data_IF_434432580790
#
_entry.id   IF_434432580790
#
_cell.length_a   1.000
_cell.length_b   1.000
_cell.length_c   1.000
_cell.angle_alpha   90.00
_cell.angle_beta   90.00
_cell.angle_gamma   90.00
#
_symmetry.space_group_name_H-M   'P 1'
#
loop_
_entity.id
_entity.type
_entity.pdbx_description
1 polymer ?
#
# COMPACT_ATOMS: atom_id res chain seq x y z
N UNK A 1 -46.75 -9.65 -9.77
CA UNK A 1 -46.29 -10.71 -10.70
C UNK A 1 -45.10 -10.18 -11.62
N UNK A 2 -43.89 -10.88 -11.59
CA UNK A 2 -42.76 -10.82 -12.50
C UNK A 2 -41.85 -9.23 -12.46
N UNK A 3 -40.78 -9.48 -11.26
CA UNK A 3 -39.42 -9.33 -11.95
C UNK A 3 -38.87 -9.05 -13.01
N UNK A 4 -38.12 -7.67 -13.02
CA UNK A 4 -36.71 -7.85 -14.09
C UNK A 4 -35.40 -7.03 -13.58
N UNK A 5 -34.13 -7.98 -13.07
CA UNK A 5 -33.09 -7.70 -12.96
C UNK A 5 -32.75 -7.39 -14.04
N UNK A 6 -31.25 -6.11 -14.07
CA UNK A 6 -29.98 -6.35 -14.62
C UNK A 6 -29.66 -4.75 -14.60
N UNK A 7 -28.74 -4.85 -14.07
CA UNK A 7 -27.63 -5.35 -14.29
C UNK A 7 -26.16 -4.33 -14.60
N UNK A 8 -25.75 -3.66 -13.79
CA UNK A 8 -24.43 -3.37 -13.62
C UNK A 8 -23.42 -2.49 -14.88
N UNK A 9 -22.75 -1.73 -14.43
CA UNK A 9 -21.36 -2.07 -15.37
C UNK A 9 -21.15 -0.78 -16.23
N UNK A 10 -20.56 0.42 -16.38
CA UNK A 10 -19.24 1.46 -16.35
C UNK A 10 -18.87 2.58 -16.36
N UNK A 11 -18.15 2.48 -15.31
CA UNK A 11 -17.40 3.82 -14.88
C UNK A 11 -15.56 3.29 -14.85
N UNK A 12 -15.85 3.32 -16.01
CA UNK A 12 -14.11 2.96 -16.17
C UNK A 12 -13.37 4.07 -16.01
N UNK A 13 -13.42 4.57 -14.44
CA UNK A 13 -12.19 5.66 -13.81
C UNK A 13 -11.04 5.73 -14.83
N UNK A 14 -10.82 6.30 -15.92
CA UNK A 14 -9.52 6.46 -16.54
C UNK A 14 -8.60 7.94 -15.52
N UNK A 15 -7.82 7.46 -15.18
CA UNK A 15 -6.57 7.98 -14.79
C UNK A 15 -5.47 7.16 -15.16
N UNK A 16 -4.97 7.81 -16.83
CA UNK A 16 -4.35 7.14 -17.18
C UNK A 16 -3.85 8.16 -18.29
N UNK A 17 -3.42 9.92 -17.60
CA UNK A 17 -3.05 10.89 -18.40
C UNK A 17 -1.99 11.56 -17.92
N UNK A 18 -0.84 10.98 -16.86
CA UNK A 18 0.06 11.54 -17.21
C UNK A 18 1.41 10.75 -16.93
N UNK A 19 1.41 9.74 -18.07
CA UNK A 19 2.90 9.22 -18.49
C UNK A 19 3.21 9.23 -20.02
N UNK A 20 2.85 9.90 -20.32
CA UNK A 20 3.20 9.71 -22.20
C UNK A 20 4.24 10.95 -22.66
N UNK A 21 5.04 11.64 -22.10
CA UNK A 21 6.26 12.48 -22.35
C UNK A 21 8.13 12.23 -21.61
N UNK A 22 7.88 11.25 -20.94
CA UNK A 22 9.19 10.68 -20.91
C UNK A 22 9.74 9.51 -21.49
N UNK A 23 9.50 9.36 -23.15
CA UNK A 23 9.31 8.01 -23.77
C UNK A 23 10.52 8.60 -25.01
N UNK A 24 11.54 8.84 -25.11
CA UNK A 24 12.58 9.42 -25.78
C UNK A 24 13.71 9.31 -25.72
N UNK A 25 14.46 8.28 -25.89
CA UNK A 25 16.44 7.73 -25.44
C UNK A 25 16.49 6.60 -25.41
N UNK A 26 16.69 5.52 -26.07
CA UNK A 26 17.40 4.43 -26.42
C UNK A 26 18.53 5.17 -26.58
N UNK A 27 19.66 4.68 -25.81
CA UNK A 27 21.26 4.66 -25.99
C UNK A 27 22.01 3.23 -25.31
N UNK A 28 21.64 2.32 -26.57
CA UNK A 28 22.68 1.18 -26.37
C UNK A 28 24.06 1.40 -25.99
N UNK A 29 25.14 0.90 -24.90
CA UNK A 29 26.00 0.89 -25.29
C UNK A 29 26.29 -0.33 -24.47
N UNK A 30 27.55 -1.22 -25.22
CA UNK A 30 28.07 -2.69 -25.03
C UNK A 30 29.09 -2.76 -24.28
N UNK A 31 30.05 -3.20 -23.45
CA UNK A 31 31.23 -4.04 -23.17
C UNK A 31 32.38 -2.80 -22.45
N UNK A 32 33.42 -3.28 -21.42
CA UNK A 32 33.86 -4.74 -21.26
C UNK A 32 34.29 -4.89 -19.83
N UNK A 33 34.57 -5.94 -19.62
CA UNK A 33 35.16 -6.85 -18.44
C UNK A 33 36.19 -5.57 -17.61
N UNK A 34 35.91 -6.27 -16.44
CA UNK A 34 37.88 -6.62 -15.58
C UNK A 34 37.10 -7.26 -14.76
N UNK A 35 37.43 -8.59 -14.42
CA UNK A 35 37.22 -9.49 -13.27
C UNK A 35 38.07 -9.05 -12.82
N UNK A 36 38.30 -9.16 -11.31
CA UNK A 36 38.92 -9.34 -10.08
C UNK A 36 38.58 -10.37 -9.14
N UNK A 37 39.21 -11.39 -9.24
CA UNK A 37 39.04 -12.65 -8.61
C UNK A 37 39.75 -12.03 -6.98
N UNK A 38 39.76 -12.14 -5.92
CA UNK A 38 39.91 -12.30 -4.73
C UNK A 38 39.01 -13.65 -4.36
N UNK A 39 40.26 -14.69 -4.21
CA UNK A 39 39.52 -16.02 -3.62
C UNK A 39 40.92 -15.47 -2.02
N UNK A 40 40.82 -16.01 -0.70
CA UNK A 40 40.48 -16.54 -0.07
C UNK A 40 40.14 -16.27 1.49
N UNK A 41 39.09 -16.40 2.35
CA UNK A 41 39.44 -17.32 3.47
C UNK A 41 37.95 -17.77 4.54
N UNK A 42 37.90 -18.93 4.15
CA UNK A 42 36.78 -19.76 5.41
C UNK A 42 36.88 -19.20 6.38
N UNK A 43 35.63 -19.51 7.36
CA UNK A 43 35.66 -19.17 8.23
C UNK A 43 33.89 -19.54 8.54
N UNK A 44 33.53 -20.92 9.01
CA UNK A 44 32.90 -20.89 9.88
C UNK A 44 31.26 -20.76 9.02
N UNK A 45 30.63 -21.52 8.52
CA UNK A 45 29.25 -21.96 8.66
C UNK A 45 28.24 -20.87 9.60
N UNK A 46 27.73 -19.82 9.66
CA UNK A 46 26.36 -19.43 9.97
C UNK A 46 24.97 -19.02 8.81
N UNK A 47 24.85 -20.23 8.41
CA UNK A 47 23.22 -19.80 7.59
C UNK A 47 21.86 -20.37 8.71
N UNK A 48 21.51 -18.72 8.46
CA UNK A 48 20.42 -18.91 9.45
C UNK A 48 20.87 -17.61 10.47
N UNK A 49 20.31 -15.89 9.83
CA UNK A 49 20.39 -15.15 10.59
C UNK A 49 19.92 -13.59 9.96
N UNK A 50 19.38 -13.76 9.14
CA UNK A 50 18.83 -12.54 8.40
C UNK A 50 17.29 -12.68 8.66
N UNK A 51 16.62 -13.61 9.16
CA UNK A 51 15.16 -14.16 9.25
C UNK A 51 14.76 -13.25 10.48
N UNK A 52 15.30 -13.05 11.69
CA UNK A 52 15.04 -13.22 13.19
C UNK A 52 14.81 -11.68 13.16
N UNK A 53 16.11 -10.44 12.50
CA UNK A 53 16.03 -9.44 12.52
C UNK A 53 14.97 -8.33 12.26
N UNK A 54 13.94 -9.07 11.53
CA UNK A 54 13.06 -7.68 11.01
C UNK A 54 12.00 -8.51 11.99
N UNK A 55 11.57 -9.84 12.91
CA UNK A 55 11.18 -10.00 14.13
C UNK A 55 11.37 -9.15 15.47
N UNK A 56 11.21 -7.44 15.40
CA UNK A 56 10.88 -6.82 16.28
C UNK A 56 10.59 -5.24 16.25
N UNK A 57 9.41 -5.48 15.49
CA UNK A 57 8.53 -4.17 15.43
C UNK A 57 6.75 -4.63 15.07
N UNK A 58 6.73 -6.02 14.62
CA UNK A 58 5.69 -6.68 14.28
C UNK A 58 4.57 -5.97 15.74
N UNK A 59 4.17 -4.79 16.08
CA UNK A 59 2.65 -4.39 17.02
C UNK A 59 1.91 -5.87 16.62
N UNK A 60 1.04 -6.71 17.37
CA UNK A 60 0.75 -7.59 16.91
C UNK A 60 -0.90 -7.14 16.72
N UNK A 61 -1.03 -7.22 15.37
CA UNK A 61 -2.25 -6.77 14.63
C UNK A 61 -2.94 -7.44 14.62
N UNK A 62 -2.61 -9.09 15.08
CA UNK A 62 -4.01 -10.08 15.41
C UNK A 62 -5.38 -9.77 16.56
N UNK A 63 -4.94 -8.73 17.19
CA UNK A 63 -5.82 -8.30 18.09
C UNK A 63 -6.72 -6.95 17.90
N UNK A 64 -6.38 -6.53 16.92
CA UNK A 64 -6.35 -5.06 16.59
C UNK A 64 -8.07 -4.88 15.48
N UNK A 65 -8.99 -4.30 15.94
CA UNK A 65 -9.76 -3.68 15.38
C UNK A 65 -10.03 -3.05 14.20
N UNK A 66 -10.53 -3.08 13.14
CA UNK A 66 -10.34 -2.42 11.22
C UNK A 66 -10.07 -0.99 11.53
N UNK A 67 -10.76 -0.22 12.73
CA UNK A 67 -10.68 0.87 12.71
C UNK A 67 -9.16 1.29 13.43
N UNK A 68 -8.83 0.66 14.52
CA UNK A 68 -7.20 0.58 15.12
C UNK A 68 -6.14 0.52 14.16
N UNK A 69 -6.80 -0.44 13.12
CA UNK A 69 -5.57 -0.58 12.02
C UNK A 69 -5.45 0.08 11.01
N UNK A 70 -6.67 0.88 10.52
CA UNK A 70 -6.89 2.34 9.76
C UNK A 70 -5.92 3.32 10.19
N UNK A 71 -6.40 3.68 12.11
CA UNK A 71 -5.84 4.11 12.44
C UNK A 71 -4.18 3.98 12.41
N UNK A 72 -3.55 2.96 12.75
CA UNK A 72 -1.99 2.67 12.54
C UNK A 72 -1.66 2.56 11.44
N UNK A 73 -2.02 2.30 10.75
CA UNK A 73 -2.04 2.46 8.96
C UNK A 73 -1.75 3.44 8.67
N UNK A 74 -2.76 4.56 8.66
CA UNK A 74 -2.25 6.10 8.41
C UNK A 74 -1.59 6.62 9.03
N UNK A 75 -1.10 6.77 10.08
CA UNK A 75 -0.18 7.07 10.98
C UNK A 75 1.27 6.77 10.29
N UNK A 76 1.34 5.48 10.34
CA UNK A 76 2.32 4.75 9.70
C UNK A 76 2.93 5.43 8.36
N UNK A 77 1.70 5.25 7.67
CA UNK A 77 2.05 6.01 5.96
C UNK A 77 2.36 7.57 6.26
N UNK A 78 1.99 8.34 7.09
CA UNK A 78 2.35 9.51 6.81
C UNK A 78 3.88 9.98 7.59
N UNK A 79 3.98 8.76 8.48
CA UNK A 79 5.50 8.94 9.16
C UNK A 79 6.36 8.27 7.99
N UNK A 80 6.13 7.76 7.44
CA UNK A 80 7.27 6.96 6.46
C UNK A 80 7.91 8.09 5.68
N UNK A 81 9.42 7.77 5.51
CA UNK A 81 10.20 8.73 4.87
C UNK A 81 10.95 8.28 3.88
N UNK A 82 10.48 7.63 2.88
CA UNK A 82 11.22 6.71 1.54
C UNK A 82 9.91 6.19 1.10
N UNK A 83 10.18 5.34 0.06
CA UNK A 83 9.15 4.48 -1.02
C UNK A 83 8.92 3.48 -0.13
N UNK A 84 10.20 2.51 -0.17
CA UNK A 84 10.56 1.34 1.12
C UNK A 84 9.89 1.47 2.30
N UNK A 85 9.55 2.65 2.92
CA UNK A 85 9.13 2.47 4.27
C UNK A 85 7.44 2.61 4.07
N UNK A 86 6.73 3.33 3.09
CA UNK A 86 5.74 3.08 2.69
C UNK A 86 4.84 2.16 1.87
N UNK A 87 6.18 1.23 1.60
CA UNK A 87 5.71 -0.50 1.08
C UNK A 87 5.41 -1.27 2.19
N UNK A 88 6.98 -1.17 3.05
CA UNK A 88 6.69 -1.70 4.42
C UNK A 88 5.32 -1.21 5.27
N UNK A 89 4.92 -0.77 5.46
CA UNK A 89 3.15 -0.04 5.89
C UNK A 89 2.64 -1.20 5.28
N UNK A 90 2.26 -1.12 4.01
CA UNK A 90 1.21 -2.19 3.05
C UNK A 90 1.40 -3.74 3.17
N UNK A 91 3.03 -3.91 3.49
CA UNK A 91 3.07 -5.07 3.96
C UNK A 91 2.80 -5.91 4.95
N UNK A 92 2.76 -5.11 6.08
CA UNK A 92 2.09 -5.02 7.63
C UNK A 92 0.66 -4.81 7.98
N UNK A 93 0.10 -4.30 6.90
CA UNK A 93 -1.36 -3.71 7.34
C UNK A 93 -2.48 -4.27 6.21
N UNK A 94 -1.97 -4.11 5.13
CA UNK A 94 -3.04 -4.68 3.66
C UNK A 94 -2.73 -6.49 3.31
N UNK A 95 -3.70 -6.67 2.71
CA UNK A 95 -4.45 -8.10 2.09
C UNK A 95 -3.20 -8.66 1.15
N UNK A 96 -3.19 -9.59 0.88
CA UNK A 96 -2.47 -10.62 0.01
C UNK A 96 -2.59 -9.80 -1.42
N UNK A 97 -3.91 -9.73 -1.78
CA UNK A 97 -4.49 -9.18 -2.81
C UNK A 97 -3.94 -7.99 -3.03
N UNK A 98 -4.14 -6.88 -2.12
CA UNK A 98 -3.72 -5.02 -2.42
C UNK A 98 -2.09 -5.40 -2.65
N UNK A 99 -1.52 -6.10 -2.05
CA UNK A 99 0.32 -6.12 -1.92
C UNK A 99 0.14 -6.65 -3.20
N UNK A 100 -0.21 -7.07 -3.60
CA UNK A 100 -0.11 -8.25 -4.94
C UNK A 100 -0.18 -7.03 -6.10
N UNK A 101 -1.26 -6.27 -5.97
CA UNK A 101 -1.35 -4.97 -6.88
C UNK A 101 -0.16 -4.14 -6.78
N UNK A 102 0.08 -3.98 -5.34
CA UNK A 102 0.85 -2.25 -5.11
C UNK A 102 2.29 -2.96 -6.06
N UNK A 103 2.63 -4.15 -5.93
CA UNK A 103 4.01 -4.60 -6.26
C UNK A 103 3.39 -5.13 -7.66
N UNK A 104 3.00 -5.25 -8.45
CA UNK A 104 2.25 -5.69 -9.89
C UNK A 104 2.83 -3.79 -10.23
N UNK A 105 2.12 -3.24 -10.05
CA UNK A 105 2.39 -1.08 -9.79
C UNK A 105 3.63 -1.06 -10.16
N UNK A 106 4.57 -1.36 -9.35
CA UNK A 106 5.72 -0.96 -8.96
C UNK A 106 6.90 -2.04 -9.31
N UNK A 107 7.10 -2.96 -9.95
CA UNK A 107 8.00 -3.88 -10.13
C UNK A 107 9.21 -3.09 -11.52
N UNK A 108 8.52 -2.11 -12.39
CA UNK A 108 9.13 -1.91 -13.04
C UNK A 108 9.83 -0.63 -12.79
N UNK A 109 9.19 -0.07 -11.46
CA UNK A 109 9.99 1.46 -11.11
C UNK A 109 11.48 1.60 -10.90
N UNK A 110 11.92 2.37 -11.32
CA UNK A 110 13.79 3.37 -11.44
C UNK A 110 13.37 3.80 -10.08
N UNK A 111 14.37 4.13 -8.98
CA UNK A 111 14.87 5.23 -8.12
C UNK A 111 13.80 6.35 -8.43
N UNK A 112 14.24 7.45 -9.48
CA UNK A 112 13.36 7.91 -10.18
C UNK A 112 11.98 8.05 -9.46
N UNK A 113 11.02 6.95 -10.34
CA UNK A 113 9.79 7.04 -10.63
C UNK A 113 9.06 6.99 -8.95
N UNK A 114 9.96 5.62 -8.07
CA UNK A 114 9.48 5.49 -6.74
C UNK A 114 9.67 7.05 -5.84
N UNK A 115 10.29 7.70 -6.07
CA UNK A 115 10.55 8.86 -5.23
C UNK A 115 9.47 9.88 -5.75
N UNK A 116 9.40 9.89 -6.92
CA UNK A 116 8.19 10.84 -7.20
C UNK A 116 7.01 10.16 -6.78
N UNK A 117 6.47 9.06 -7.11
CA UNK A 117 5.26 8.00 -6.31
C UNK A 117 5.55 8.66 -4.69
N UNK A 118 6.31 8.44 -3.86
CA UNK A 118 6.40 8.94 -2.60
C UNK A 118 5.95 10.11 -2.25
N UNK A 119 6.88 10.90 -3.32
CA UNK A 119 6.62 12.60 -3.00
C UNK A 119 4.88 12.50 -3.38
N UNK A 120 4.57 11.94 -4.58
CA UNK A 120 2.74 12.45 -4.48
C UNK A 120 2.43 11.36 -3.52
N UNK A 121 2.78 10.58 -2.96
CA UNK A 121 1.62 10.25 -1.90
C UNK A 121 1.32 11.26 -0.91
N UNK A 122 3.00 11.38 -0.08
CA UNK A 122 2.89 12.58 1.04
C UNK A 122 2.41 13.50 0.79
N UNK A 123 1.51 13.83 -0.60
CA UNK A 123 0.86 15.14 -0.55
C UNK A 123 -0.95 14.71 -0.48
N UNK A 124 -1.44 13.25 -0.69
CA UNK A 124 -2.43 12.86 -0.65
C UNK A 124 -2.30 12.10 0.58
N UNK A 125 -1.46 11.85 1.38
CA UNK A 125 -1.71 11.31 3.24
C UNK A 125 -2.30 12.49 3.77
N UNK A 126 -3.44 11.88 4.83
CA UNK A 126 -4.07 13.15 5.40
C UNK A 126 -3.09 12.43 7.42
N UNK A 127 -2.56 13.22 7.68
CA UNK A 127 -2.68 13.00 9.05
C UNK A 127 -3.65 12.49 9.79
N UNK A 128 -3.45 11.35 10.69
CA UNK A 128 -4.41 11.40 11.45
C UNK A 128 -4.97 11.99 12.62
N UNK A 129 -4.12 13.21 13.24
CA UNK A 129 -4.77 14.20 13.53
C UNK A 129 -6.12 15.12 12.86
N UNK A 130 -6.04 14.98 11.66
CA UNK A 130 -6.82 15.79 10.88
C UNK A 130 -8.23 14.89 10.61
N UNK A 131 -8.11 13.46 11.16
CA UNK A 131 -9.51 12.61 11.08
C UNK A 131 -10.33 13.15 11.82
N UNK A 132 -11.98 13.02 11.75
CA UNK A 132 -12.52 13.16 12.67
C UNK A 132 -13.89 11.87 12.01
N UNK A 133 -15.18 11.84 12.91
CA UNK A 133 -15.93 11.03 12.70
C UNK A 133 -15.50 9.69 12.42
N UNK A 134 -14.76 8.86 12.91
CA UNK A 134 -13.94 7.43 12.65
C UNK A 134 -15.51 6.68 12.74
N UNK A 135 -15.94 5.69 11.75
CA UNK A 135 -16.87 4.87 12.22
C UNK A 135 -16.56 3.59 11.36
N UNK A 136 -16.78 2.47 12.06
CA UNK A 136 -16.37 1.20 11.72
C UNK A 136 -18.17 0.54 11.54
N UNK A 137 -18.18 -0.35 10.65
CA UNK A 137 -19.25 -1.19 10.79
C UNK A 137 -18.40 -2.58 10.21
N UNK A 138 -18.80 -3.56 11.21
CA UNK A 138 -18.17 -5.16 10.77
C UNK A 138 -19.10 -5.90 10.19
N UNK A 139 -19.37 -6.54 9.03
CA UNK A 139 -20.71 -7.64 8.86
C UNK A 139 -19.25 -9.23 8.58
N UNK A 140 -19.31 -9.60 10.01
CA UNK A 140 -18.31 -11.12 9.33
C UNK A 140 -17.08 -10.92 9.39
N UNK A 141 -16.50 -11.28 8.07
CA UNK A 141 -15.14 -11.67 7.75
C UNK A 141 -15.18 -10.22 6.97
N UNK A 142 -15.51 -9.39 6.80
CA UNK A 142 -15.31 -7.83 5.91
C UNK A 142 -15.88 -6.98 7.29
N UNK A 143 -14.94 -5.60 6.85
CA UNK A 143 -15.63 -4.56 7.89
C UNK A 143 -15.35 -3.37 7.22
N UNK A 144 -15.96 -1.97 7.21
CA UNK A 144 -15.50 -1.03 6.63
C UNK A 144 -15.83 -0.03 7.28
N UNK A 145 -14.24 1.00 7.39
CA UNK A 145 -14.10 2.20 8.20
C UNK A 145 -14.54 3.14 7.38
N UNK A 146 -15.31 4.16 7.78
CA UNK A 146 -15.34 5.98 7.25
C UNK A 146 -14.93 6.87 8.19
N UNK A 147 -14.31 7.70 7.64
CA UNK A 147 -13.42 8.92 8.44
C UNK A 147 -13.87 9.91 7.76
N UNK A 148 -14.20 11.51 8.36
CA UNK A 148 -13.98 12.39 7.63
C UNK A 148 -12.77 13.09 7.90
N UNK A 149 -11.96 14.35 7.00
CA UNK A 149 -11.54 14.46 7.20
C UNK A 149 -11.59 16.37 7.58
N UNK A 150 -10.75 16.78 8.92
CA UNK A 150 -11.52 18.12 8.87
C UNK A 150 -11.48 19.28 7.38
N UNK A 151 -10.80 19.13 6.49
CA UNK A 151 -11.32 19.67 5.11
C UNK A 151 -12.32 19.31 4.40
N UNK A 152 -13.19 18.14 4.61
CA UNK A 152 -14.54 18.00 4.24
C UNK A 152 -14.47 16.84 3.43
N UNK A 153 -13.12 16.12 3.16
CA UNK A 153 -13.48 14.78 2.44
C UNK A 153 -13.48 13.79 3.32
N UNK A 154 -14.36 12.74 2.56
CA UNK A 154 -14.62 11.40 3.20
C UNK A 154 -13.41 10.38 2.40
N UNK A 155 -13.06 9.51 3.40
CA UNK A 155 -12.22 8.58 3.44
C UNK A 155 -13.36 7.27 3.83
N UNK A 156 -13.03 6.35 2.98
CA UNK A 156 -13.59 4.87 3.23
C UNK A 156 -12.77 3.93 2.90
N UNK A 157 -12.58 2.50 3.78
CA UNK A 157 -11.16 1.56 4.01
C UNK A 157 -12.33 0.42 4.25
N UNK A 158 -11.98 -0.52 2.81
CA UNK A 158 -12.45 -1.80 3.01
C UNK A 158 -11.55 -2.84 3.83
N UNK A 159 -12.05 -3.84 4.87
CA UNK A 159 -11.25 -4.86 5.78
C UNK A 159 -11.52 -6.16 5.33
N UNK A 160 -10.82 -6.74 5.40
CA UNK A 160 -10.80 -8.44 5.53
C UNK A 160 -10.24 -8.93 6.21
N UNK A 161 -11.20 -9.87 6.42
CA UNK A 161 -10.05 -11.08 7.53
C UNK A 161 -9.25 -12.53 7.11
N UNK A 162 -8.23 -12.40 7.18
CA UNK A 162 -7.37 -13.00 6.87
C UNK A 162 -6.24 -14.01 8.09
N UNK A 163 -6.76 -15.21 7.71
CA UNK A 163 -5.92 -15.85 9.16
C UNK A 163 -6.60 -15.50 10.58
N UNK A 164 -7.70 -15.06 10.51
CA UNK A 164 -7.84 -14.27 12.36
C UNK A 164 -7.66 -13.06 11.90
N UNK A 165 -7.02 -12.16 11.22
CA UNK A 165 -6.33 -10.96 11.49
C UNK A 165 -6.84 -10.19 10.21
N UNK A 166 -7.28 -8.87 10.74
CA UNK A 166 -8.07 -8.04 10.01
C UNK A 166 -6.88 -7.05 8.92
N UNK A 167 -7.39 -7.11 7.73
CA UNK A 167 -6.32 -6.54 6.26
C UNK A 167 -6.97 -5.75 5.56
N UNK A 168 -6.18 -4.66 5.26
CA UNK A 168 -6.65 -3.37 4.38
C UNK A 168 -7.10 -4.15 3.00
N UNK A 169 -7.79 -4.06 2.11
CA UNK A 169 -8.00 -4.90 1.34
C UNK A 169 -8.06 -3.54 0.08
N UNK A 170 -8.86 -2.55 0.22
CA UNK A 170 -9.21 -1.37 -0.46
C UNK A 170 -9.55 -0.09 -0.11
N UNK A 171 -8.95 1.31 -0.16
CA UNK A 171 -9.38 3.04 0.75
C UNK A 171 -9.14 3.31 -0.57
N UNK A 172 -10.07 4.49 -0.59
CA UNK A 172 -10.60 5.48 -1.55
C UNK A 172 -10.78 6.42 -0.58
N UNK A 173 -10.57 8.18 -1.34
CA UNK A 173 -11.54 8.87 -1.44
C UNK A 173 -13.37 8.91 -1.95
N UNK A 174 -13.82 9.29 -0.68
CA UNK A 174 -14.95 9.51 -1.36
C UNK A 174 -15.95 10.86 -1.67
N UNK A 175 -16.29 11.11 -2.81
CA UNK A 175 -17.26 12.54 -2.49
C UNK A 175 -18.59 12.86 -1.69
N UNK A 176 -18.58 13.52 -0.52
CA UNK A 176 -20.02 13.78 0.01
C UNK A 176 -20.56 13.51 -0.17
N UNK A 177 -21.62 13.71 -1.77
CA UNK A 177 -23.11 13.67 -2.24
C UNK A 177 -22.67 12.67 -2.81
N UNK A 178 -22.95 11.05 -2.81
CA UNK A 178 -23.51 10.15 -3.57
C UNK A 178 -23.75 8.79 -2.25
N UNK A 179 -24.74 9.71 -1.13
CA UNK A 179 -25.49 8.64 -0.69
C UNK A 179 -27.03 8.67 -1.25
#
# INVERSE_FOLDING_TARGET
MNIKNKGSITLAISILVALALIGGGAVYYKNNLKSSTNTLNSSKENSIGILDTVKSTFQNTSTMSPKEIFIARNTAMYAAKSFEELQAVGLKYDSVAKIQEDADQTKYMNDEKKKALFGFAQVFLTPTQELINIEEKIDGDKATVTAETKAGKELEATFIKEGGVWKLEEDKIVNPGNK
#
